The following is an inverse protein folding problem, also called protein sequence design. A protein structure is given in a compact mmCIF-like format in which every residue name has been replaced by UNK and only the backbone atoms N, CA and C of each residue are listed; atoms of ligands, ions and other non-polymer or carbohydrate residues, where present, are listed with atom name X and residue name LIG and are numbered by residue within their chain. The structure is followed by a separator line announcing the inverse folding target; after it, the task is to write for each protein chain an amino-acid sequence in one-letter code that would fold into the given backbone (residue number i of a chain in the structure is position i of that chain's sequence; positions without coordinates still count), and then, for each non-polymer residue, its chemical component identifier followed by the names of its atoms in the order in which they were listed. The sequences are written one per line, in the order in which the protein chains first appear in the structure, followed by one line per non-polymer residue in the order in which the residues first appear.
data_IF_554652025664
#
_entry.id   IF_554652025664
#
_cell.length_a   1.000
_cell.length_b   1.000
_cell.length_c   1.000
_cell.angle_alpha   90.00
_cell.angle_beta   90.00
_cell.angle_gamma   90.00
#
_symmetry.space_group_name_H-M   'P 1'
#
loop_
_entity.id
_entity.type
_entity.pdbx_description
1 polymer ?
#
# COMPACT_ATOMS: atom_id res chain seq x y z
N UNK A 1 10.66 -18.66 1.55
CA UNK A 1 9.92 -17.24 0.42
C UNK A 1 10.91 -16.99 0.16
N UNK A 2 10.90 -16.54 -1.45
CA UNK A 2 11.69 -16.10 -2.30
C UNK A 2 12.14 -15.07 -1.98
N UNK A 3 13.69 -14.09 -2.43
CA UNK A 3 13.91 -12.50 -1.93
C UNK A 3 12.99 -11.51 -2.51
N UNK A 4 12.67 -10.95 -1.85
CA UNK A 4 11.65 -9.77 -2.80
C UNK A 4 12.88 -8.95 -3.74
N UNK A 5 12.30 -8.52 -4.72
CA UNK A 5 12.97 -7.44 -5.79
C UNK A 5 11.79 -6.81 -6.64
N UNK A 6 12.72 -6.31 -7.69
CA UNK A 6 11.19 -4.82 -8.69
C UNK A 6 10.01 -5.81 -9.04
N UNK A 7 10.13 -7.01 -9.07
CA UNK A 7 8.83 -8.23 -9.78
C UNK A 7 8.15 -8.94 -8.65
N UNK A 8 8.12 -8.90 -7.84
CA UNK A 8 7.80 -9.65 -6.79
C UNK A 8 7.33 -8.73 -4.96
N UNK A 9 8.06 -7.57 -5.29
CA UNK A 9 7.64 -6.80 -3.95
C UNK A 9 6.03 -5.90 -3.73
N UNK A 10 5.13 -6.59 -4.56
CA UNK A 10 4.17 -6.41 -4.51
C UNK A 10 3.14 -7.17 -3.18
N UNK A 11 2.88 -7.07 -2.52
CA UNK A 11 2.36 -7.95 -1.34
C UNK A 11 0.91 -7.78 -1.20
N UNK A 12 -0.29 -9.06 -1.42
CA UNK A 12 -1.12 -9.20 -1.22
C UNK A 12 -1.65 -10.29 0.00
N UNK A 13 -2.32 -9.71 0.92
CA UNK A 13 -3.24 -10.85 1.70
C UNK A 13 -4.64 -11.36 1.38
N UNK A 14 -3.96 -13.02 0.86
CA UNK A 14 -5.09 -13.60 0.34
C UNK A 14 -6.21 -13.86 1.06
N UNK A 15 -6.61 -14.06 2.26
CA UNK A 15 -7.98 -13.87 2.89
C UNK A 15 -8.85 -12.74 3.01
N UNK A 16 -8.18 -11.78 2.72
CA UNK A 16 -8.89 -10.08 2.18
C UNK A 16 -9.23 -9.93 0.73
N UNK A 17 -8.19 -10.24 0.38
CA UNK A 17 -8.18 -9.80 -1.28
C UNK A 17 -9.10 -11.07 -1.96
N UNK A 18 -8.40 -12.20 -1.86
CA UNK A 18 -9.08 -13.30 -2.82
C UNK A 18 -10.26 -13.62 -1.86
N UNK A 19 -10.54 -14.00 -0.75
CA UNK A 19 -11.76 -14.66 0.05
C UNK A 19 -12.86 -13.60 0.86
N UNK A 20 -12.70 -12.39 1.52
CA UNK A 20 -13.39 -11.44 2.10
C UNK A 20 -14.02 -10.52 1.21
N UNK A 21 -13.92 -10.02 0.46
CA UNK A 21 -14.11 -9.42 -0.55
C UNK A 21 -14.86 -9.54 -1.98
N UNK A 22 -14.56 -11.05 -2.49
CA UNK A 22 -15.40 -12.21 -3.52
C UNK A 22 -16.53 -12.58 -2.68
N UNK A 23 -16.60 -12.95 -1.40
CA UNK A 23 -17.54 -13.12 -0.61
C UNK A 23 -18.87 -12.04 0.07
N UNK A 24 -17.87 -10.77 0.13
CA UNK A 24 -19.19 -9.66 0.59
C UNK A 24 -19.85 -9.32 -1.00
N UNK A 25 -19.34 -9.71 -2.20
CA UNK A 25 -19.58 -9.25 -3.50
C UNK A 25 -20.53 -10.38 -3.87
N UNK A 26 -20.43 -11.66 -3.33
CA UNK A 26 -21.30 -12.82 -3.56
C UNK A 26 -23.14 -12.48 -2.54
N UNK A 27 -22.44 -12.15 -1.16
CA UNK A 27 -23.54 -12.10 -0.59
C UNK A 27 -24.69 -10.78 -0.92
N UNK A 28 -23.81 -9.40 -1.69
CA UNK A 28 -24.90 -8.54 -1.97
C UNK A 28 -25.36 -9.42 -3.16
N UNK A 29 -24.64 -9.77 -3.97
CA UNK A 29 -25.35 -10.14 -5.20
C UNK A 29 -26.49 -11.02 -4.73
N UNK A 30 -26.47 -12.14 -4.04
CA UNK A 30 -27.41 -12.95 -3.30
C UNK A 30 -28.93 -12.04 -3.11
N UNK A 31 -28.22 -10.95 -1.84
CA UNK A 31 -29.54 -10.58 -1.53
C UNK A 31 -30.16 -10.18 -1.95
N UNK A 32 -29.47 -9.37 -3.35
CA UNK A 32 -30.41 -8.13 -4.41
C UNK A 32 -30.85 -9.51 -4.58
N UNK A 33 -30.91 -10.32 -5.60
CA UNK A 33 -31.95 -11.64 -5.89
C UNK A 33 -32.44 -12.10 -5.42
N UNK A 34 -32.54 -12.28 -4.19
CA UNK A 34 -33.35 -13.00 -3.26
C UNK A 34 -34.61 -11.41 -3.09
N UNK A 35 -34.49 -10.29 -3.21
CA UNK A 35 -35.16 -9.24 -2.80
C UNK A 35 -36.17 -9.11 -3.84
N UNK A 36 -35.87 -9.29 -5.42
CA UNK A 36 -36.88 -9.79 -6.75
C UNK A 36 -37.16 -11.26 -6.21
N UNK A 37 -36.68 -12.11 -5.79
CA UNK A 37 -37.41 -13.30 -5.91
C UNK A 37 -38.65 -13.59 -4.87
N UNK A 38 -38.24 -12.74 -3.79
CA UNK A 38 -39.11 -13.15 -2.61
C UNK A 38 -39.41 -11.60 -2.45
N UNK A 39 -40.84 -10.53 -2.75
CA UNK A 39 -41.28 -9.54 -2.59
C UNK A 39 -41.86 -9.19 -1.68
N UNK A 40 -42.51 -9.97 -1.00
CA UNK A 40 -43.29 -10.14 0.55
C UNK A 40 -41.72 -9.90 1.51
N UNK A 41 -40.60 -10.25 1.17
CA UNK A 41 -39.23 -9.88 2.06
C UNK A 41 -38.53 -8.78 1.22
N UNK A 42 -38.65 -8.51 0.66
CA UNK A 42 -38.09 -7.14 -0.18
C UNK A 42 -37.31 -6.19 0.85
N UNK A 43 -38.23 -5.91 1.59
CA UNK A 43 -37.20 -4.88 2.51
C UNK A 43 -36.43 -5.26 3.51
N UNK A 44 -36.20 -6.73 3.86
CA UNK A 44 -35.38 -7.70 4.60
C UNK A 44 -33.98 -7.79 3.83
N UNK A 45 -33.82 -8.22 2.53
CA UNK A 45 -33.12 -8.40 1.54
C UNK A 45 -32.61 -7.35 1.06
N UNK A 46 -33.19 -6.43 0.89
CA UNK A 46 -32.20 -5.30 0.92
C UNK A 46 -31.32 -4.30 1.95
N UNK A 47 -32.19 -4.70 3.10
CA UNK A 47 -31.08 -4.48 4.11
C UNK A 47 -29.93 -5.57 4.25
N UNK A 48 -30.07 -6.52 4.09
CA UNK A 48 -29.11 -7.39 4.01
C UNK A 48 -27.96 -6.73 3.11
N UNK A 49 -28.52 -6.40 1.93
CA UNK A 49 -27.32 -6.04 1.07
C UNK A 49 -26.92 -4.97 0.92
N UNK A 50 -27.80 -3.93 2.12
CA UNK A 50 -26.82 -2.65 2.43
C UNK A 50 -25.90 -3.03 3.56
N UNK A 51 -26.42 -3.61 4.43
CA UNK A 51 -25.45 -3.99 5.90
C UNK A 51 -24.21 -4.50 5.40
N UNK A 52 -24.15 -5.67 4.20
CA UNK A 52 -22.91 -6.12 3.43
C UNK A 52 -22.18 -5.08 2.96
N UNK A 53 -22.94 -4.20 2.30
CA UNK A 53 -22.02 -2.98 1.43
C UNK A 53 -21.57 -2.28 2.82
N UNK A 54 -21.97 -1.62 3.37
CA UNK A 54 -21.56 -0.72 4.86
C UNK A 54 -20.33 -1.56 5.27
N UNK A 55 -20.07 -3.11 5.66
CA UNK A 55 -19.04 -3.51 5.70
C UNK A 55 -18.02 -3.79 4.94
N UNK A 56 -18.34 -4.41 4.10
CA UNK A 56 -16.84 -4.24 2.94
C UNK A 56 -16.62 -2.64 2.75
N UNK A 57 -17.61 -1.53 2.44
CA UNK A 57 -17.23 0.21 2.84
C UNK A 57 -16.21 0.00 4.22
N UNK A 58 -16.43 -0.01 4.99
CA UNK A 58 -15.95 -0.01 5.86
C UNK A 58 -14.51 -0.80 6.19
N UNK A 59 -14.59 -1.92 5.62
CA UNK A 59 -13.32 -2.92 5.87
C UNK A 59 -12.58 -1.75 4.95
N UNK A 60 -12.70 -1.52 3.50
CA UNK A 60 -12.10 -0.76 2.65
C UNK A 60 -11.36 0.46 3.23
N UNK A 61 -12.73 1.28 3.70
CA UNK A 61 -11.81 2.51 4.62
C UNK A 61 -10.71 2.35 5.77
N UNK A 62 -10.91 1.11 6.77
CA UNK A 62 -10.02 0.84 7.29
C UNK A 62 -8.34 0.80 6.80
N UNK A 63 -8.48 0.06 5.69
CA UNK A 63 -7.07 -0.41 5.48
C UNK A 63 -6.67 0.85 4.60
N UNK A 64 -7.74 1.92 3.72
CA UNK A 64 -7.46 2.71 2.95
C UNK A 64 -6.44 4.09 3.82
N UNK A 65 -7.58 4.56 5.30
CA UNK A 65 -7.21 5.48 5.43
C UNK A 65 -5.89 5.12 6.87
N UNK A 66 -6.72 4.07 7.61
CA UNK A 66 -5.36 4.47 8.79
C UNK A 66 -4.08 3.18 8.53
N UNK A 67 -4.59 1.92 8.01
CA UNK A 67 -2.91 1.35 7.43
C UNK A 67 -2.20 1.87 6.72
N UNK A 68 -2.60 2.24 5.64
CA UNK A 68 -2.05 3.06 4.73
C UNK A 68 -1.09 4.53 4.53
N UNK A 69 -2.12 5.51 5.71
CA UNK A 69 -1.16 6.34 5.96
C UNK A 69 -0.61 6.36 7.16
N UNK A 70 -0.68 5.23 7.99
CA UNK A 70 0.44 4.81 9.29
C UNK A 70 1.75 4.28 8.40
N UNK A 71 1.33 3.25 7.53
CA UNK A 71 2.64 3.21 6.99
C UNK A 71 3.41 4.27 6.17
N UNK A 72 2.92 4.92 5.61
CA UNK A 72 3.74 6.40 4.90
C UNK A 72 4.02 7.05 5.34
N UNK A 73 3.96 7.18 7.05
CA UNK A 73 4.33 7.74 7.84
C UNK A 73 5.76 7.19 8.64
N UNK A 74 5.73 5.97 8.84
CA UNK A 74 6.53 5.00 9.17
C UNK A 74 7.50 4.99 8.15
N UNK A 75 7.54 4.98 7.17
CA UNK A 75 8.44 5.06 5.96
C UNK A 75 9.32 6.30 5.66
N UNK A 76 8.41 7.61 5.78
CA UNK A 76 9.30 8.41 6.66
C UNK A 76 10.26 8.99 7.53
N UNK A 77 9.74 7.98 8.23
CA UNK A 77 10.59 8.18 9.70
C UNK A 77 11.90 7.01 9.58
N UNK A 78 11.45 5.89 8.93
CA UNK A 78 12.38 5.07 8.83
C UNK A 78 13.54 5.96 7.24
N UNK A 79 13.37 6.79 6.21
CA UNK A 79 14.15 7.57 5.56
C UNK A 79 14.72 8.23 6.19
N UNK A 80 13.99 8.96 6.95
CA UNK A 80 14.99 10.03 7.58
C UNK A 80 15.92 9.79 8.30
N UNK A 81 15.82 8.16 9.05
CA UNK A 81 16.59 7.83 10.02
C UNK A 81 17.86 7.15 9.72
N UNK A 82 17.67 6.53 8.52
CA UNK A 82 18.61 6.11 7.38
C UNK A 82 19.23 7.11 7.42
N UNK A 83 18.65 8.05 6.45
CA UNK A 83 19.48 8.98 5.96
C UNK A 83 20.39 9.50 7.07
N UNK A 84 19.79 9.41 8.11
CA UNK A 84 20.74 10.67 9.24
C UNK A 84 21.88 9.76 9.76
N UNK A 85 21.74 8.56 10.07
CA UNK A 85 22.81 7.50 10.04
C UNK A 85 23.26 7.57 9.32
N UNK A 86 23.23 7.90 8.20
CA UNK A 86 24.48 7.61 6.89
C UNK A 86 24.98 8.68 6.82
N UNK A 87 24.38 9.95 7.17
CA UNK A 87 25.36 11.42 6.93
C UNK A 87 25.40 12.51 8.40
N UNK A 88 24.77 11.71 9.18
CA UNK A 88 24.78 12.54 10.51
C UNK A 88 23.70 14.13 10.10
N UNK A 89 22.55 14.32 9.02
CA UNK A 89 22.09 15.04 8.36
C UNK A 89 20.69 15.19 8.53
N UNK A 90 20.27 16.36 9.14
CA UNK A 90 18.74 16.27 8.64
C UNK A 90 18.31 15.61 7.34
N UNK A 91 17.06 14.89 7.02
CA UNK A 91 16.48 14.72 5.93
C UNK A 91 15.31 16.10 5.35
N UNK A 92 15.29 16.92 5.77
CA UNK A 92 13.97 17.68 5.66
C UNK A 92 14.39 18.56 4.07
N UNK A 93 15.55 18.81 3.72
CA UNK A 93 15.68 19.33 2.44
C UNK A 93 15.66 18.45 1.54
N UNK A 94 15.46 17.55 1.79
CA UNK A 94 15.42 16.44 0.98
C UNK A 94 14.04 15.96 0.52
N UNK A 95 13.73 16.15 1.54
CA UNK A 95 12.24 15.55 1.57
C UNK A 95 11.23 16.61 1.03
N UNK A 96 11.34 18.09 1.28
CA UNK A 96 10.86 18.77 0.50
C UNK A 96 10.93 18.96 -0.54
N UNK A 97 11.84 18.22 -1.56
CA UNK A 97 12.31 18.15 -3.32
C UNK A 97 11.96 16.80 -3.54
N UNK A 98 11.42 15.71 -2.52
CA UNK A 98 11.23 14.27 -2.99
C UNK A 98 9.68 14.20 -3.00
N UNK A 99 9.10 13.48 -3.76
CA UNK A 99 7.56 13.02 -3.52
C UNK A 99 7.50 11.77 -2.72
N UNK A 100 6.29 11.61 -1.82
CA UNK A 100 6.58 10.14 -1.02
C UNK A 100 6.84 9.03 -1.83
N UNK A 101 6.16 9.02 -3.15
CA UNK A 101 6.70 7.94 -3.97
C UNK A 101 8.18 7.59 -4.26
N UNK A 102 8.74 8.65 -4.64
CA UNK A 102 10.33 8.57 -4.45
C UNK A 102 10.86 8.18 -3.47
N UNK A 103 10.44 8.54 -2.21
CA UNK A 103 10.96 8.20 -0.75
C UNK A 103 10.69 6.79 -0.62
N UNK A 104 9.54 6.22 -0.56
CA UNK A 104 8.85 4.87 -0.77
C UNK A 104 9.68 3.99 -1.28
N UNK A 105 10.05 4.36 -2.86
CA UNK A 105 10.85 3.35 -3.44
C UNK A 105 12.34 3.59 -3.59
N UNK A 106 13.03 4.56 -2.67
CA UNK A 106 14.12 4.46 -2.36
C UNK A 106 14.44 3.99 -1.09
N UNK A 107 13.68 3.94 0.03
CA UNK A 107 13.28 2.52 0.85
C UNK A 107 14.09 0.95 0.62
N UNK A 108 13.88 0.73 -0.60
CA UNK A 108 13.96 -0.82 -1.21
C UNK A 108 15.89 -0.76 -1.50
N UNK A 109 16.68 0.27 -1.23
CA UNK A 109 18.07 0.15 -1.74
C UNK A 109 18.89 0.17 -0.34
N UNK A 110 19.92 -0.67 -0.80
CA UNK A 110 20.63 -0.81 0.44
C UNK A 110 21.44 0.53 0.99
N UNK A 111 21.89 0.13 2.15
CA UNK A 111 22.34 1.63 2.30
C UNK A 111 23.54 2.19 1.61
N UNK A 112 25.00 0.91 0.87
CA UNK A 112 25.76 1.44 0.09
C UNK A 112 25.18 2.40 -0.71
N UNK A 113 24.07 1.64 -1.39
CA UNK A 113 23.71 3.02 -3.11
C UNK A 113 22.56 3.59 -2.47
N UNK A 114 22.15 4.00 -1.33
CA UNK A 114 21.03 4.83 -0.67
C UNK A 114 21.63 6.57 -1.65
N UNK A 115 22.15 6.75 -1.07
CA UNK A 115 22.92 8.40 -1.21
C UNK A 115 23.10 8.98 -2.39
N UNK A 116 23.95 7.89 -3.59
CA UNK A 116 24.20 8.27 -4.86
C UNK A 116 22.94 7.80 -5.22
N UNK A 117 21.71 7.05 -5.13
CA UNK A 117 20.29 6.57 -5.92
C UNK A 117 19.32 8.10 -5.60
N UNK A 118 19.72 8.35 -4.13
CA UNK A 118 18.98 9.94 -3.69
C UNK A 118 19.39 11.06 -4.53
N UNK A 119 20.68 11.24 -5.37
CA UNK A 119 21.47 12.35 -5.68
C UNK A 119 21.34 12.15 -6.94
N UNK A 120 21.05 10.86 -7.87
CA UNK A 120 20.76 10.93 -8.93
C UNK A 120 19.03 11.19 -9.17
N UNK A 121 18.33 10.97 -8.13
CA UNK A 121 16.77 11.01 -8.03
C UNK A 121 16.59 12.28 -8.26
N UNK A 122 17.21 13.37 -7.65
CA UNK A 122 17.06 14.68 -7.92
C UNK A 122 17.44 15.09 -8.68
N UNK A 123 18.95 15.17 -9.45
CA UNK A 123 19.17 15.60 -10.83
C UNK A 123 18.57 14.83 -12.06
N UNK A 124 17.93 13.41 -12.08
CA UNK A 124 16.93 13.15 -13.50
C UNK A 124 15.83 13.30 -13.35
N UNK A 125 15.24 13.65 -12.13
CA UNK A 125 13.57 13.68 -11.68
C UNK A 125 13.44 12.27 -11.80
N UNK A 126 14.04 11.16 -11.09
CA UNK A 126 13.28 9.92 -11.57
C UNK A 126 11.89 9.41 -10.94
N UNK A 127 11.43 8.90 -12.09
CA UNK A 127 9.95 8.42 -11.50
C UNK A 127 9.94 7.14 -9.89
N UNK A 128 9.20 7.07 -9.13
CA UNK A 128 9.33 5.58 -8.02
C UNK A 128 9.68 4.39 -9.06
N UNK A 129 9.18 4.33 -10.05
CA UNK A 129 9.41 3.11 -11.07
C UNK A 129 10.79 3.26 -11.26
N UNK A 130 10.97 4.23 -12.16
CA UNK A 130 12.80 3.84 -12.71
C UNK A 130 13.63 3.87 -11.09
N UNK A 131 13.43 4.62 -9.96
CA UNK A 131 13.84 4.47 -8.96
C UNK A 131 14.57 2.64 -8.40
N UNK A 132 12.93 2.35 -8.51
CA UNK A 132 13.20 0.65 -8.06
C UNK A 132 13.67 -0.23 -9.38
N UNK A 133 13.73 0.07 -10.60
CA UNK A 133 14.84 -0.49 -11.55
C UNK A 133 16.27 -0.41 -11.31
N UNK A 134 16.34 0.41 -10.60
CA UNK A 134 18.02 1.16 -10.62
C UNK A 134 18.77 0.96 -9.30
N UNK A 135 17.69 0.09 -8.57
CA UNK A 135 18.56 -1.04 -7.42
C UNK A 135 19.03 -2.31 -7.66
N UNK A 136 20.35 -2.53 -7.12
CA UNK A 136 20.76 -3.61 -7.41
C UNK A 136 21.05 -4.28 -6.33
N UNK A 137 21.08 -3.68 -4.96
CA UNK A 137 20.74 -4.68 -3.79
C UNK A 137 19.16 -4.53 -3.00
N UNK A 138 18.73 -4.96 -3.25
CA UNK A 138 17.34 -5.10 -3.22
C UNK A 138 16.94 -5.37 -1.34
N UNK A 139 16.61 -4.34 -0.47
CA UNK A 139 16.45 -4.91 0.69
C UNK A 139 14.51 -4.47 0.69
N UNK A 140 14.10 -5.81 0.90
CA UNK A 140 12.93 -6.29 1.23
C UNK A 140 12.17 -5.92 2.41
N UNK A 141 10.89 -5.21 2.14
CA UNK A 141 10.36 -5.10 2.89
C UNK A 141 8.55 -6.23 2.89
N UNK A 142 9.29 -6.94 4.27
CA UNK A 142 8.21 -7.87 4.84
C UNK A 142 7.10 -7.54 5.53
N UNK A 143 7.22 -6.47 6.01
CA UNK A 143 6.33 -5.49 7.19
C UNK A 143 5.25 -5.26 6.79
N UNK A 144 5.10 -4.83 5.24
CA UNK A 144 3.68 -4.35 4.43
C UNK A 144 2.82 -4.42 4.60
N UNK A 145 1.60 -3.70 4.55
CA UNK A 145 0.15 -4.15 4.71
C UNK A 145 -0.41 -3.55 3.45
#
# INVERSE_FOLDING_TARGET
MSAQNYSNHRKYYAPHHFIFYPVILIAIIFSVRCSYKYPEQHDLWITIAAAFAVIGWLSFMLRQHYALNNQNRIVRLEMRLRYFILTNKKMDELESKLTFGQIAALRFASDEELLPLIDRTLAENLSPNAIKKSIKNWVADDMRV
#
